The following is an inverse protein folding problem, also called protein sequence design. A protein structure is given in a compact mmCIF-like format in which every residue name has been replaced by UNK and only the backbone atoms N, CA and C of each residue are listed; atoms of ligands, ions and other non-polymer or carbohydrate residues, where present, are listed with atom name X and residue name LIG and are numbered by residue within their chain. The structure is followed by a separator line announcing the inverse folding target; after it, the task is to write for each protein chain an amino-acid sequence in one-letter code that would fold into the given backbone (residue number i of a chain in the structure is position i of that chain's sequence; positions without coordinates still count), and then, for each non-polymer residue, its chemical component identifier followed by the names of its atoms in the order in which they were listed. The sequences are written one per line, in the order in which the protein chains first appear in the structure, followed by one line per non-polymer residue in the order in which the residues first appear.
data_IF_603995342704
#
_entry.id   IF_603995342704
#
_cell.length_a   1.000
_cell.length_b   1.000
_cell.length_c   1.000
_cell.angle_alpha   90.00
_cell.angle_beta   90.00
_cell.angle_gamma   90.00
#
_symmetry.space_group_name_H-M   'P 1'
#
loop_
_entity.id
_entity.type
_entity.pdbx_description
1 polymer ?
#
# COMPACT_ATOMS: atom_id res chain seq x y z
N UNK A 1 9.14 2.34 15.81
CA UNK A 1 7.96 2.27 15.12
C UNK A 1 7.37 2.87 14.90
N UNK A 2 6.56 2.97 13.31
CA UNK A 2 6.09 4.21 12.64
C UNK A 2 4.78 3.18 11.83
N UNK A 3 4.33 4.21 11.09
CA UNK A 3 3.36 3.77 10.41
C UNK A 3 3.33 3.73 8.88
N UNK A 4 2.96 2.64 7.91
CA UNK A 4 2.92 2.88 6.54
C UNK A 4 2.05 4.14 6.03
N UNK A 5 2.80 4.71 4.96
CA UNK A 5 1.70 5.80 4.02
C UNK A 5 1.56 4.39 3.03
N UNK A 6 0.01 4.59 2.29
CA UNK A 6 -0.34 3.87 1.16
C UNK A 6 -0.38 5.17 -0.08
N UNK A 7 0.75 4.55 -1.05
CA UNK A 7 0.25 5.69 -2.46
C UNK A 7 -0.16 4.68 -3.16
N UNK A 8 -1.46 5.68 -3.74
CA UNK A 8 -2.52 4.86 -4.89
C UNK A 8 -2.05 5.56 -6.38
N UNK A 9 -1.90 4.66 -7.02
CA UNK A 9 -1.47 5.49 -8.96
C UNK A 9 -2.11 4.93 -9.33
N UNK A 10 -2.86 5.46 -9.86
CA UNK A 10 -3.52 4.87 -11.55
C UNK A 10 -2.18 4.59 -12.14
N UNK A 11 -2.44 3.17 -12.82
CA UNK A 11 -1.32 2.32 -13.84
C UNK A 11 -2.51 2.81 -15.40
N UNK A 12 -3.55 2.36 -15.47
CA UNK A 12 -4.51 2.60 -16.68
C UNK A 12 -5.47 3.34 -15.69
N UNK A 13 -6.73 2.90 -17.03
CA UNK A 13 -8.29 3.35 -16.99
C UNK A 13 -8.77 2.43 -16.17
N UNK A 14 -8.29 0.99 -15.99
CA UNK A 14 -8.86 -0.05 -14.91
C UNK A 14 -7.67 -0.82 -13.70
N UNK A 15 -6.77 -0.17 -13.30
CA UNK A 15 -5.71 -0.99 -12.40
C UNK A 15 -5.20 0.57 -11.71
N UNK A 16 -5.01 0.23 -10.12
CA UNK A 16 -4.00 1.00 -9.78
C UNK A 16 -3.15 0.48 -9.04
N UNK A 17 -2.32 0.97 -8.65
CA UNK A 17 -0.81 0.74 -8.45
C UNK A 17 -1.05 0.77 -6.87
N UNK A 18 -0.65 0.06 -6.02
CA UNK A 18 -0.84 0.49 -4.69
C UNK A 18 0.76 0.03 -4.22
N UNK A 19 1.57 1.31 -3.42
CA UNK A 19 2.90 0.95 -2.77
C UNK A 19 2.76 1.56 -1.34
N UNK A 20 3.42 0.62 -0.42
CA UNK A 20 3.78 1.22 0.96
C UNK A 20 5.30 1.51 0.52
N UNK A 21 5.22 2.70 2.42
CA UNK A 21 6.29 2.79 2.06
C UNK A 21 6.21 3.45 3.93
N UNK A 22 7.51 4.05 4.72
CA UNK A 22 7.71 3.99 6.19
C UNK A 22 6.90 5.90 6.12
N UNK A 23 6.19 6.44 6.69
CA UNK A 23 6.15 7.60 7.24
C UNK A 23 7.29 7.88 8.07
N UNK A 24 7.78 9.03 7.17
CA UNK A 24 9.45 9.68 8.28
C UNK A 24 8.57 11.26 7.93
N UNK A 25 8.47 11.75 9.39
CA UNK A 25 8.12 13.70 9.51
C UNK A 25 9.25 14.15 9.04
N UNK A 26 10.62 13.27 9.06
CA UNK A 26 11.35 14.54 8.21
C UNK A 26 11.84 13.27 7.20
N UNK A 27 12.15 13.55 5.54
CA UNK A 27 12.53 12.84 4.51
C UNK A 27 14.19 12.27 4.78
N UNK A 28 14.69 13.79 5.05
CA UNK A 28 16.18 13.45 5.51
C UNK A 28 16.78 13.12 6.37
N UNK A 29 15.64 13.18 7.61
CA UNK A 29 16.55 12.27 8.61
C UNK A 29 17.04 10.75 8.39
N UNK A 30 18.28 10.47 8.99
CA UNK A 30 18.59 9.62 8.99
C UNK A 30 18.19 9.03 10.10
N UNK A 31 18.10 7.12 10.36
CA UNK A 31 17.31 6.28 10.90
C UNK A 31 17.86 6.18 12.25
N UNK A 32 17.44 6.47 13.35
CA UNK A 32 18.16 6.19 14.41
C UNK A 32 18.66 4.67 14.45
N UNK A 33 20.03 4.70 15.24
CA UNK A 33 20.83 2.94 14.46
C UNK A 33 19.73 2.42 15.69
N UNK A 34 19.34 2.36 16.39
CA UNK A 34 18.38 1.06 17.12
C UNK A 34 17.12 0.88 15.95
N UNK A 35 16.93 1.70 14.83
CA UNK A 35 15.99 1.35 13.83
C UNK A 35 16.61 1.21 12.17
N UNK A 36 18.20 1.25 12.36
CA UNK A 36 18.83 1.12 11.16
C UNK A 36 18.54 -0.60 11.00
N UNK A 37 18.96 -1.83 11.37
CA UNK A 37 18.12 -3.18 10.90
C UNK A 37 16.65 -3.21 11.26
N UNK A 38 15.67 -2.73 10.80
CA UNK A 38 14.19 -3.52 11.17
C UNK A 38 13.78 -5.16 10.92
N UNK A 39 13.78 -5.53 12.20
CA UNK A 39 13.27 -7.10 12.44
C UNK A 39 12.24 -7.23 11.04
N UNK A 40 11.81 -6.45 10.24
CA UNK A 40 10.52 -6.44 9.22
C UNK A 40 10.31 -6.05 8.34
N UNK A 41 12.01 -5.55 7.90
CA UNK A 41 12.34 -4.39 6.89
C UNK A 41 11.10 -3.72 6.57
N UNK A 42 10.34 -2.71 8.04
CA UNK A 42 9.36 -1.91 7.84
C UNK A 42 8.02 -2.02 6.75
N UNK A 43 7.57 -3.83 6.99
CA UNK A 43 6.80 -4.19 5.48
C UNK A 43 5.20 -4.13 6.10
N UNK A 44 4.40 -3.85 5.92
CA UNK A 44 3.14 -4.08 6.52
C UNK A 44 2.47 -5.08 5.49
N UNK A 45 1.24 -5.97 6.09
CA UNK A 45 0.22 -6.21 5.80
C UNK A 45 -1.18 -5.42 6.11
N UNK A 46 -1.58 -4.51 4.97
CA UNK A 46 -2.39 -3.49 5.07
C UNK A 46 -4.33 -3.45 4.33
N UNK A 47 -4.78 -4.01 5.57
CA UNK A 47 -6.38 -3.93 4.44
C UNK A 47 -6.72 -2.92 3.98
N UNK A 48 -7.35 -2.71 3.09
CA UNK A 48 -7.50 -1.42 2.58
C UNK A 48 -9.03 -2.23 1.99
N UNK A 49 -10.04 -0.85 2.29
CA UNK A 49 -11.33 -0.96 1.78
C UNK A 49 -11.66 0.17 0.97
N UNK A 50 -11.60 -0.06 -0.14
CA UNK A 50 -11.96 0.77 -1.24
C UNK A 50 -13.45 0.72 -2.32
N UNK A 51 -13.68 1.93 -2.64
CA UNK A 51 -14.83 1.97 -3.69
C UNK A 51 -14.53 2.21 -4.91
N UNK A 52 -14.77 1.98 -6.24
CA UNK A 52 -14.35 2.33 -7.41
C UNK A 52 -16.25 3.27 -7.72
N UNK A 53 -16.59 4.87 -8.01
CA UNK A 53 -17.39 5.37 -8.32
C UNK A 53 -18.63 5.46 -7.51
N UNK A 54 -19.57 4.37 -7.70
CA UNK A 54 -20.91 4.01 -7.03
C UNK A 54 -21.47 2.90 -6.56
N UNK A 55 -20.22 1.83 -7.38
CA UNK A 55 -19.78 0.30 -7.36
C UNK A 55 -19.94 -0.05 -5.64
N UNK A 56 -19.80 -1.24 -5.60
CA UNK A 56 -19.79 -1.92 -4.09
C UNK A 56 -18.33 -1.53 -3.25
N UNK A 57 -18.40 -1.56 -1.83
CA UNK A 57 -17.33 -1.54 -1.15
C UNK A 57 -16.36 -2.81 -1.51
N UNK A 58 -15.36 -2.96 -1.61
CA UNK A 58 -14.52 -3.91 -1.84
C UNK A 58 -12.86 -3.70 -0.94
N UNK A 59 -13.05 -5.07 -0.69
CA UNK A 59 -11.62 -5.31 0.50
C UNK A 59 -10.66 -6.36 -0.33
N UNK A 60 -9.56 -5.22 -0.27
CA UNK A 60 -8.07 -5.65 -0.87
C UNK A 60 -6.93 -5.54 0.24
N UNK A 61 -6.06 -7.00 0.26
CA UNK A 61 -4.99 -6.89 0.84
C UNK A 61 -3.63 -6.98 0.35
N UNK A 62 -3.27 -5.43 0.96
CA UNK A 62 -1.86 -4.85 0.60
C UNK A 62 -1.10 -5.73 1.50
N UNK A 63 -0.10 -7.22 0.44
CA UNK A 63 0.79 -7.92 1.11
C UNK A 63 1.99 -7.28 1.19
N UNK A 64 2.94 -7.54 1.94
CA UNK A 64 4.42 -7.10 1.99
C UNK A 64 5.11 -6.86 0.77
N UNK A 65 5.52 -5.86 0.33
CA UNK A 65 6.40 -6.00 -0.96
C UNK A 65 6.07 -6.72 -2.35
N UNK A 66 4.58 -6.49 -2.01
CA UNK A 66 3.88 -6.64 -3.66
C UNK A 66 3.31 -5.24 -3.89
N UNK A 67 3.72 -5.16 -5.45
CA UNK A 67 2.62 -3.93 -6.00
C UNK A 67 1.46 -4.74 -6.43
N UNK A 68 0.07 -4.36 -5.67
CA UNK A 68 -1.00 -4.79 -5.87
C UNK A 68 -1.23 -4.47 -7.54
N UNK A 69 -1.90 -5.16 -8.49
CA UNK A 69 -2.78 -4.73 -9.25
C UNK A 69 -4.13 -4.81 -9.17
N UNK A 70 -4.69 -4.23 -8.72
CA UNK A 70 -6.12 -3.90 -8.62
C UNK A 70 -6.67 -4.54 -9.90
N UNK A 71 -7.96 -5.85 -9.96
CA UNK A 71 -8.37 -6.27 -11.39
C UNK A 71 -9.93 -5.93 -10.98
N UNK A 72 -10.43 -5.30 -12.52
CA UNK A 72 -11.57 -4.38 -12.38
C UNK A 72 -12.83 -5.04 -11.70
N UNK A 73 -13.53 -5.20 -11.27
CA UNK A 73 -15.13 -5.59 -10.85
C UNK A 73 -15.86 -5.69 -12.40
N UNK A 74 -15.61 -7.11 -12.74
CA UNK A 74 -16.07 -7.56 -13.81
C UNK A 74 -15.64 -9.05 -14.62
N UNK A 75 -14.32 -9.28 -14.42
CA UNK A 75 -14.40 -10.53 -14.71
C UNK A 75 -14.39 -11.87 -14.01
N UNK A 76 -15.74 -12.29 -14.05
CA UNK A 76 -15.98 -13.40 -13.39
C UNK A 76 -16.91 -13.88 -14.52
N UNK A 77 -16.60 -14.48 -15.62
CA UNK A 77 -17.48 -14.84 -16.57
C UNK A 77 -18.07 -16.52 -16.13
#
# INVERSE_FOLDING_TARGET
MGFPIVTVTSFNDTHVKLTQERYKKNTKAKDPEKYSKPKYGFKWEVPIWYQEGKGKVELAWLKRGMVMLSEPPGSAR
#
